data_IF_546288461581
#
_entry.id   IF_546288461581
#
_cell.length_a   1.000
_cell.length_b   1.000
_cell.length_c   1.000
_cell.angle_alpha   90.00
_cell.angle_beta   90.00
_cell.angle_gamma   90.00
#
_symmetry.space_group_name_H-M   'P 1'
#
loop_
_entity.id
_entity.type
_entity.pdbx_description
1 polymer ?
#
# COMPACT_ATOMS: atom_id res chain seq x y z
N UNK A 1 26.31 -14.65 71.90
CA UNK A 1 26.92 -15.42 70.54
C UNK A 1 26.02 -14.18 69.71
N UNK A 2 26.27 -13.24 68.82
CA UNK A 2 25.02 -12.70 67.58
C UNK A 2 26.11 -12.27 67.06
N UNK A 3 26.11 -12.71 65.69
CA UNK A 3 26.99 -12.33 64.61
C UNK A 3 26.64 -11.26 64.11
N UNK A 4 27.90 -10.33 63.62
CA UNK A 4 27.95 -9.17 63.06
C UNK A 4 27.91 -9.92 61.82
N UNK A 5 27.60 -9.66 60.02
CA UNK A 5 28.02 -9.42 59.38
C UNK A 5 27.49 -8.11 57.89
N UNK A 6 28.38 -7.74 57.80
CA UNK A 6 28.10 -6.28 56.88
C UNK A 6 27.12 -6.23 55.64
N UNK A 7 27.17 -5.07 55.03
CA UNK A 7 26.12 -4.87 53.92
C UNK A 7 26.46 -4.94 52.48
N UNK A 8 26.18 -6.09 51.72
CA UNK A 8 26.49 -6.43 50.90
C UNK A 8 25.34 -6.44 49.53
N UNK A 9 25.74 -5.66 48.54
CA UNK A 9 25.47 -5.16 46.86
C UNK A 9 24.38 -4.92 46.45
N UNK A 10 24.38 -3.56 46.20
CA UNK A 10 23.43 -3.03 45.19
C UNK A 10 23.75 -4.03 43.97
N UNK A 11 22.55 -5.00 43.42
CA UNK A 11 22.17 -5.79 42.13
C UNK A 11 21.33 -5.32 41.44
N UNK A 12 22.58 -4.13 40.47
CA UNK A 12 21.90 -3.98 39.18
C UNK A 12 20.54 -5.13 38.42
N UNK A 13 19.31 -4.52 38.78
CA UNK A 13 18.91 -4.43 37.46
C UNK A 13 18.78 -3.89 36.25
N UNK A 14 19.74 -4.31 35.88
CA UNK A 14 20.12 -3.39 34.13
C UNK A 14 19.02 -4.82 33.49
N UNK A 15 17.89 -4.10 32.35
CA UNK A 15 18.06 -4.64 30.69
C UNK A 15 17.73 -5.81 30.83
N UNK A 16 15.93 -6.46 30.90
CA UNK A 16 15.07 -7.33 30.28
C UNK A 16 13.46 -6.59 30.19
N UNK A 17 13.56 -5.31 30.43
CA UNK A 17 12.36 -4.65 30.49
C UNK A 17 11.69 -4.04 29.42
N UNK A 18 12.15 -3.97 27.98
CA UNK A 18 11.28 -3.62 26.93
C UNK A 18 10.17 -4.43 26.55
N UNK A 19 10.93 -5.51 26.45
CA UNK A 19 10.06 -6.71 25.29
C UNK A 19 8.87 -7.19 25.71
N UNK A 20 8.42 -7.35 27.30
CA UNK A 20 7.33 -7.26 27.92
C UNK A 20 6.29 -6.24 27.69
N UNK A 21 6.47 -5.60 28.18
CA UNK A 21 5.42 -4.13 28.71
C UNK A 21 5.16 -3.51 27.11
N UNK A 22 5.71 -3.94 25.89
CA UNK A 22 5.19 -3.78 24.80
C UNK A 22 4.22 -4.75 23.92
N UNK A 23 4.78 -6.04 24.11
CA UNK A 23 3.90 -6.57 24.19
C UNK A 23 2.56 -6.62 24.59
N UNK A 24 2.80 -6.27 26.28
CA UNK A 24 0.74 -6.43 26.57
C UNK A 24 0.41 -5.28 26.55
N UNK A 25 1.68 -4.03 26.01
CA UNK A 25 0.61 -2.71 26.06
C UNK A 25 -0.12 -2.92 24.43
N UNK A 26 0.48 -3.03 23.59
CA UNK A 26 -0.24 -2.98 22.25
C UNK A 26 -1.09 -4.11 21.71
N UNK A 27 -1.25 -5.18 22.23
CA UNK A 27 -2.35 -6.23 22.14
C UNK A 27 -3.69 -6.30 23.36
N UNK A 28 -3.52 -5.33 24.34
CA UNK A 28 -4.66 -4.79 24.90
C UNK A 28 -4.99 -3.58 24.34
N UNK A 29 -4.01 -2.41 23.30
CA UNK A 29 -5.01 -1.39 23.00
C UNK A 29 -5.77 -1.34 21.46
N UNK A 30 -5.33 -2.65 21.12
CA UNK A 30 -5.73 -3.44 19.45
C UNK A 30 -7.36 -3.93 20.21
N UNK A 31 -7.57 -4.61 21.16
CA UNK A 31 -8.60 -5.44 21.78
C UNK A 31 -9.25 -4.05 22.61
N UNK A 32 -9.19 -2.93 22.82
CA UNK A 32 -10.17 -1.82 23.33
C UNK A 32 -10.32 -0.72 21.64
N UNK A 33 -9.44 -0.88 21.12
CA UNK A 33 -9.84 -0.42 19.61
C UNK A 33 -11.07 -1.00 18.84
N UNK A 34 -11.14 -2.47 18.72
CA UNK A 34 -12.00 -3.55 18.53
C UNK A 34 -13.15 -3.28 19.08
N UNK A 35 -13.29 -3.05 20.24
CA UNK A 35 -14.49 -2.41 21.35
C UNK A 35 -14.79 -1.82 21.27
N UNK A 36 -13.95 -0.68 21.35
CA UNK A 36 -14.59 0.81 20.63
C UNK A 36 -15.32 1.43 19.49
N UNK A 37 -14.47 0.36 18.17
CA UNK A 37 -15.21 0.76 16.61
C UNK A 37 -16.92 -0.34 17.38
N UNK A 38 -16.75 -1.50 18.37
CA UNK A 38 -18.21 -2.11 17.81
C UNK A 38 -19.21 -1.22 18.61
N UNK A 39 -18.49 -0.32 19.62
CA UNK A 39 -19.97 0.38 20.48
C UNK A 39 -19.77 2.08 19.65
N UNK A 40 -19.83 2.23 18.86
CA UNK A 40 -19.58 3.56 17.70
C UNK A 40 -18.78 4.84 18.26
N UNK A 41 -17.69 4.61 19.12
CA UNK A 41 -16.65 4.92 19.95
C UNK A 41 -15.62 5.70 18.93
N UNK A 42 -15.97 5.65 18.15
CA UNK A 42 -15.20 6.19 16.80
C UNK A 42 -13.93 6.72 16.89
N UNK A 43 -13.73 8.35 17.68
CA UNK A 43 -12.59 8.95 17.55
C UNK A 43 -11.50 8.50 18.88
N UNK A 44 -12.28 8.18 19.85
CA UNK A 44 -11.46 7.22 20.85
C UNK A 44 -10.89 5.41 20.40
N UNK A 45 -11.16 4.57 19.24
CA UNK A 45 -9.98 3.89 18.39
C UNK A 45 -9.24 4.47 17.58
N UNK A 46 -9.80 5.97 16.97
CA UNK A 46 -8.49 6.45 16.39
C UNK A 46 -7.51 6.96 17.33
N UNK A 47 -7.58 7.65 18.17
CA UNK A 47 -6.83 7.99 19.34
C UNK A 47 -5.84 6.47 19.39
N UNK A 48 -6.42 5.51 19.93
CA UNK A 48 -5.49 4.28 20.79
C UNK A 48 -4.84 3.76 19.18
N UNK A 49 -5.37 3.78 17.94
CA UNK A 49 -4.46 3.13 16.79
C UNK A 49 -3.68 4.10 16.51
N UNK A 50 -3.40 5.48 16.77
CA UNK A 50 -2.38 6.52 16.67
C UNK A 50 -1.12 6.11 17.56
N UNK A 51 -1.46 6.10 18.96
CA UNK A 51 -0.76 6.04 20.08
C UNK A 51 -0.15 4.51 20.17
N UNK A 52 -0.45 3.38 19.41
CA UNK A 52 0.08 2.25 18.87
C UNK A 52 1.05 2.29 18.27
N UNK A 53 0.56 3.55 16.34
CA UNK A 53 1.94 3.55 15.77
C UNK A 53 3.32 4.32 16.06
N UNK A 54 2.96 5.39 16.89
CA UNK A 54 3.99 6.31 17.61
C UNK A 54 4.46 5.31 18.63
N UNK A 55 3.78 4.49 19.65
CA UNK A 55 4.80 3.30 20.08
C UNK A 55 5.40 2.32 19.10
N UNK A 56 4.89 2.05 18.09
CA UNK A 56 5.50 1.20 17.35
C UNK A 56 6.54 1.86 16.18
N UNK A 57 6.42 3.66 15.67
CA UNK A 57 7.98 3.74 15.27
C UNK A 57 8.99 3.80 16.35
N UNK A 58 8.73 3.75 17.74
CA UNK A 58 10.38 3.92 18.53
C UNK A 58 10.27 2.09 19.26
N UNK A 59 9.86 0.98 18.66
CA UNK A 59 10.12 -0.09 19.07
C UNK A 59 10.56 -0.57 18.06
N UNK A 60 11.79 -1.67 18.47
CA UNK A 60 12.19 -2.28 18.22
C UNK A 60 11.68 -3.94 17.43
N UNK A 61 10.44 -4.09 17.95
CA UNK A 61 9.28 -5.11 17.72
C UNK A 61 7.94 -4.47 17.30
N UNK A 62 7.67 -3.84 16.34
CA UNK A 62 6.41 -3.08 15.34
C UNK A 62 7.15 -3.98 14.17
N UNK A 63 5.88 -5.28 14.01
CA UNK A 63 5.76 -5.78 13.22
C UNK A 63 5.02 -5.49 12.00
N UNK A 64 5.16 -5.96 10.29
CA UNK A 64 4.34 -5.49 9.12
C UNK A 64 3.20 -6.23 9.65
N UNK A 65 2.78 -7.43 10.75
CA UNK A 65 1.61 -8.14 11.20
C UNK A 65 0.82 -7.39 11.59
N UNK A 66 1.42 -6.64 12.96
CA UNK A 66 0.84 -5.41 13.57
C UNK A 66 0.38 -4.26 13.22
N UNK A 67 0.83 -3.43 12.32
CA UNK A 67 0.87 -2.51 11.30
C UNK A 67 -0.60 -3.07 10.18
N UNK A 68 -0.29 -4.42 9.72
CA UNK A 68 -1.54 -4.69 8.64
C UNK A 68 -2.45 -4.59 9.91
N UNK A 69 -2.83 -5.41 11.05
CA UNK A 69 -3.95 -5.71 11.94
C UNK A 69 -4.40 -3.80 12.01
N UNK A 70 -3.30 -3.32 12.67
CA UNK A 70 -3.94 -1.64 12.97
C UNK A 70 -4.69 -0.65 11.67
N UNK A 71 -4.36 -1.35 10.65
CA UNK A 71 -4.83 -0.90 8.98
C UNK A 71 -6.04 -0.70 8.96
N UNK A 72 -6.07 -2.74 9.16
CA UNK A 72 -7.52 -3.29 9.02
C UNK A 72 -8.61 -2.92 9.56
N UNK A 73 -8.04 -2.20 11.57
CA UNK A 73 -8.78 -1.31 12.39
C UNK A 73 -9.15 -0.47 11.71
N UNK A 74 -8.61 0.51 11.55
CA UNK A 74 -8.61 1.73 10.70
C UNK A 74 -9.70 1.77 9.86
N UNK A 75 -9.87 0.36 9.05
CA UNK A 75 -10.29 0.48 7.73
C UNK A 75 -11.99 0.50 7.99
N UNK A 76 -12.50 -0.09 9.16
CA UNK A 76 -13.77 0.04 9.56
C UNK A 76 -14.29 0.54 10.56
N UNK A 77 -13.46 2.26 10.40
CA UNK A 77 -14.03 3.47 11.05
C UNK A 77 -14.77 4.03 9.81
N UNK A 78 -15.59 4.12 9.86
CA UNK A 78 -16.92 4.87 9.04
C UNK A 78 -15.88 6.59 8.48
N UNK A 79 -15.43 7.25 7.50
CA UNK A 79 -14.81 8.42 7.22
C UNK A 79 -13.33 8.06 6.86
N UNK A 80 -12.41 7.11 7.65
CA UNK A 80 -11.37 7.13 7.61
C UNK A 80 -10.66 6.57 5.86
N UNK A 81 -9.75 7.17 5.39
CA UNK A 81 -8.96 6.25 4.53
C UNK A 81 -8.00 5.77 4.56
N UNK A 82 -7.80 4.60 4.81
CA UNK A 82 -6.25 4.37 5.10
C UNK A 82 -5.98 3.38 3.92
N UNK A 83 -4.44 3.97 4.07
CA UNK A 83 -3.54 3.58 3.00
C UNK A 83 -3.03 2.11 3.31
N UNK A 84 -3.50 1.08 3.11
CA UNK A 84 -2.95 -0.27 3.16
C UNK A 84 -1.65 -0.17 2.36
N UNK A 85 -1.00 -0.61 2.92
CA UNK A 85 0.66 -1.22 2.27
C UNK A 85 0.70 -2.30 1.66
N UNK A 86 0.12 -2.65 0.27
CA UNK A 86 0.67 -3.83 -0.49
C UNK A 86 -0.86 -4.39 -0.85
N UNK A 87 -1.73 -3.24 -0.53
CA UNK A 87 -3.26 -3.42 -0.70
C UNK A 87 -3.37 -2.97 -2.65
N UNK A 88 -2.84 -1.85 -2.76
CA UNK A 88 -2.55 -1.55 -4.29
C UNK A 88 -1.66 -2.74 -5.14
N UNK A 89 -0.50 -3.23 -4.47
CA UNK A 89 -0.02 -4.06 -4.96
C UNK A 89 -0.44 -5.27 -5.17
N UNK A 90 -1.48 -5.60 -3.94
CA UNK A 90 -2.48 -6.90 -4.68
C UNK A 90 -3.36 -6.80 -5.26
N UNK A 91 -3.89 -5.67 -5.36
CA UNK A 91 -4.93 -5.20 -6.72
C UNK A 91 -4.25 -4.70 -8.27
N UNK A 92 -3.25 -4.56 -8.08
CA UNK A 92 -1.84 -4.30 -9.19
C UNK A 92 -1.73 -5.69 -9.83
N UNK A 93 -1.32 -7.01 -8.92
CA UNK A 93 -1.19 -8.47 -9.18
C UNK A 93 -2.42 -8.80 -9.75
N UNK A 94 -3.56 -8.80 -9.05
CA UNK A 94 -4.67 -9.14 -9.53
C UNK A 94 -5.67 -8.75 -10.90
N UNK A 95 -5.60 -7.57 -11.34
CA UNK A 95 -5.84 -6.82 -12.35
C UNK A 95 -4.74 -7.20 -13.44
N UNK A 96 -3.47 -7.74 -13.37
CA UNK A 96 -2.59 -7.94 -14.03
C UNK A 96 -2.77 -9.33 -14.58
N UNK A 97 -3.46 -10.65 -13.62
CA UNK A 97 -3.77 -11.73 -13.79
C UNK A 97 -5.18 -11.63 -14.42
N UNK A 98 -6.45 -10.73 -14.35
CA UNK A 98 -7.57 -10.59 -14.71
C UNK A 98 -7.41 -9.99 -16.56
N UNK A 99 -6.24 -9.13 -16.60
CA UNK A 99 -5.99 -8.74 -18.22
C UNK A 99 -5.56 -9.95 -18.89
N UNK A 100 -4.79 -11.23 -18.00
CA UNK A 100 -4.07 -12.20 -18.81
C UNK A 100 -5.08 -13.36 -19.39
N UNK A 101 -6.26 -13.24 -18.60
CA UNK A 101 -7.40 -13.83 -18.78
C UNK A 101 -8.25 -13.25 -19.73
N UNK A 102 -8.12 -12.43 -20.53
CA UNK A 102 -9.00 -11.52 -20.95
C UNK A 102 -10.13 -10.63 -20.42
N UNK A 103 -10.63 -10.79 -19.10
CA UNK A 103 -11.21 -10.19 -18.26
C UNK A 103 -11.05 -8.90 -18.01
N UNK A 104 -11.51 -7.74 -19.47
CA UNK A 104 -10.71 -6.40 -18.89
C UNK A 104 -11.43 -5.75 -18.24
N UNK A 105 -12.85 -6.01 -18.09
CA UNK A 105 -13.88 -5.20 -17.24
C UNK A 105 -13.46 -5.58 -15.72
N UNK A 106 -13.23 -7.02 -15.11
CA UNK A 106 -12.82 -7.15 -13.92
C UNK A 106 -11.41 -6.46 -13.59
N UNK A 107 -10.59 -6.50 -14.44
CA UNK A 107 -9.20 -5.65 -14.12
C UNK A 107 -9.22 -4.49 -13.85
N UNK A 108 -10.21 -3.33 -14.81
CA UNK A 108 -10.61 -2.23 -14.82
C UNK A 108 -11.65 -1.89 -13.04
N UNK A 109 -12.35 -2.46 -12.72
CA UNK A 109 -13.08 -2.67 -11.80
C UNK A 109 -12.10 -2.67 -10.19
N UNK A 110 -10.99 -3.60 -10.68
CA UNK A 110 -9.59 -3.52 -9.39
C UNK A 110 -9.25 -2.36 -9.13
N UNK A 111 -8.83 -1.69 -10.54
CA UNK A 111 -7.64 -0.86 -10.69
C UNK A 111 -9.04 0.54 -9.95
N UNK A 112 -10.23 0.76 -10.02
CA UNK A 112 -11.09 1.31 -9.36
C UNK A 112 -10.79 1.74 -7.97
N UNK A 113 -10.75 0.48 -7.76
CA UNK A 113 -10.48 0.04 -6.45
C UNK A 113 -9.18 0.51 -5.56
N UNK A 114 -8.00 0.61 -6.37
CA UNK A 114 -6.70 1.39 -5.83
C UNK A 114 -6.60 2.59 -5.48
N UNK A 115 -6.13 3.21 -4.78
CA UNK A 115 -5.96 4.29 -3.58
C UNK A 115 -5.15 5.24 -4.64
N UNK A 116 -3.92 4.70 -5.01
CA UNK A 116 -2.62 5.61 -5.84
C UNK A 116 -2.83 5.30 -7.27
N UNK A 117 -3.81 5.99 -7.87
CA UNK A 117 -4.14 6.04 -9.42
C UNK A 117 -3.40 7.07 -10.03
N UNK A 118 -1.61 7.21 -9.59
CA UNK A 118 -0.56 8.10 -10.16
C UNK A 118 0.62 7.23 -9.85
N UNK A 119 0.10 6.00 -9.40
CA UNK A 119 1.09 4.82 -10.08
C UNK A 119 1.78 4.54 -11.06
N UNK A 120 3.03 4.53 -11.77
CA UNK A 120 3.05 4.53 -13.09
C UNK A 120 2.59 2.95 -13.51
N UNK A 121 2.71 1.89 -12.15
CA UNK A 121 2.04 0.75 -12.52
C UNK A 121 0.73 0.35 -13.13
N UNK A 122 -0.24 1.51 -12.05
CA UNK A 122 -1.59 1.66 -11.96
C UNK A 122 -1.80 2.38 -13.81
N UNK A 123 -0.94 3.02 -14.00
CA UNK A 123 -1.24 3.87 -15.29
C UNK A 123 -1.06 3.11 -16.25
N UNK A 124 -0.13 2.02 -16.27
CA UNK A 124 0.13 1.12 -17.52
C UNK A 124 -0.97 -0.02 -17.17
N UNK A 125 -1.54 -0.26 -16.47
CA UNK A 125 -2.33 -1.49 -16.18
C UNK A 125 -3.84 -1.01 -16.94
N UNK A 126 -3.71 0.20 -16.54
CA UNK A 126 -5.29 0.82 -16.98
C UNK A 126 -5.45 1.49 -18.23
N UNK A 127 -4.40 1.84 -18.88
CA UNK A 127 -4.01 2.15 -20.25
C UNK A 127 -3.71 0.99 -21.06
N UNK A 128 -3.72 -0.39 -20.59
CA UNK A 128 -4.23 -1.68 -21.24
C UNK A 128 -5.57 -2.08 -21.55
N UNK A 129 -6.17 -1.54 -19.95
CA UNK A 129 -7.02 -1.55 -19.96
C UNK A 129 -8.14 -0.78 -21.11
N UNK A 130 -7.73 0.33 -21.30
CA UNK A 130 -9.02 1.39 -22.06
C UNK A 130 -8.07 0.47 -23.66
N UNK A 131 -7.28 0.01 -24.31
CA UNK A 131 -6.72 0.09 -25.12
C UNK A 131 -7.21 -1.62 -26.08
N UNK A 132 -7.63 -2.35 -24.58
CA UNK A 132 -8.84 -3.58 -25.29
C UNK A 132 -10.28 -2.95 -25.02
N UNK A 133 -10.56 -2.13 -24.67
CA UNK A 133 -12.18 -1.35 -25.20
C UNK A 133 -11.78 -0.53 -25.95
N UNK A 134 -11.14 -0.73 -26.67
CA UNK A 134 -10.96 0.71 -27.91
C UNK A 134 -10.91 1.71 -27.69
N UNK A 135 -10.64 2.12 -26.44
CA UNK A 135 -10.45 3.84 -26.04
C UNK A 135 -9.12 4.32 -26.35
N UNK A 136 -8.38 4.45 -27.30
CA UNK A 136 -7.04 4.77 -27.17
C UNK A 136 -6.27 5.77 -26.68
N UNK A 137 -7.58 7.29 -27.46
CA UNK A 137 -7.19 8.84 -26.66
C UNK A 137 -7.11 8.20 -25.14
N UNK A 138 -7.91 7.80 -24.05
CA UNK A 138 -7.75 7.52 -23.04
C UNK A 138 -6.86 6.78 -22.50
N UNK A 139 -6.30 5.58 -23.40
CA UNK A 139 -5.14 4.93 -23.33
C UNK A 139 -3.60 5.41 -23.24
N UNK A 140 -3.62 6.30 -24.43
CA UNK A 140 -2.78 7.21 -24.30
C UNK A 140 -1.83 8.14 -23.50
N UNK A 141 -3.19 8.56 -22.83
CA UNK A 141 -2.79 9.72 -21.74
C UNK A 141 -2.62 8.92 -20.51
N UNK A 142 -2.74 7.75 -20.40
CA UNK A 142 -2.73 6.73 -19.18
C UNK A 142 -0.79 6.13 -19.41
N UNK A 143 -0.72 5.86 -20.62
CA UNK A 143 0.90 5.61 -20.56
C UNK A 143 1.47 7.04 -21.04
N UNK A 144 1.76 7.82 -21.41
CA UNK A 144 2.13 8.94 -20.98
C UNK A 144 2.67 9.62 -19.85
N UNK A 145 1.94 9.11 -18.61
CA UNK A 145 1.68 9.00 -17.28
C UNK A 145 2.85 8.07 -16.49
N UNK A 146 3.11 7.10 -16.98
CA UNK A 146 3.95 5.85 -16.79
C UNK A 146 5.13 6.36 -17.74
N UNK A 147 5.22 7.09 -18.48
CA UNK A 147 6.50 7.21 -19.37
C UNK A 147 7.71 7.53 -18.69
N UNK A 148 8.83 7.05 -18.90
CA UNK A 148 10.00 7.08 -17.90
C UNK A 148 10.00 6.84 -16.92
N UNK A 149 9.16 5.54 -16.39
CA UNK A 149 9.59 4.66 -15.62
C UNK A 149 9.34 3.14 -15.86
N UNK A 150 8.78 3.31 -17.19
CA UNK A 150 8.08 1.71 -18.06
C UNK A 150 8.54 2.34 -19.05
N UNK A 151 8.93 0.75 -20.15
CA UNK A 151 9.14 0.92 -21.71
C UNK A 151 7.52 0.74 -22.19
N UNK A 152 6.88 2.41 -22.23
CA UNK A 152 5.34 2.05 -22.88
C UNK A 152 5.41 2.85 -24.56
N UNK A 153 6.86 2.64 -25.33
CA UNK A 153 6.68 3.40 -26.43
C UNK A 153 6.11 2.36 -27.45
N UNK A 154 5.78 1.05 -27.33
CA UNK A 154 5.34 -0.11 -28.29
C UNK A 154 3.47 0.50 -28.09
N UNK A 155 3.58 0.74 -26.71
CA UNK A 155 1.78 1.03 -26.31
C UNK A 155 1.31 2.30 -27.04
N UNK A 156 2.54 3.48 -27.10
CA UNK A 156 2.08 4.60 -27.48
C UNK A 156 1.70 5.19 -28.70
N UNK A 157 2.52 4.04 -29.69
CA UNK A 157 2.73 4.02 -30.97
C UNK A 157 1.44 3.19 -31.21
N UNK A 158 1.05 1.96 -30.78
CA UNK A 158 -0.17 1.79 -31.67
C UNK A 158 -1.38 2.53 -31.03
N UNK A 159 -1.72 3.34 -29.79
CA UNK A 159 -2.39 4.13 -29.83
C UNK A 159 -2.53 5.35 -30.66
N UNK A 160 -1.35 5.97 -30.93
CA UNK A 160 -1.29 6.95 -32.15
C UNK A 160 -1.60 6.84 -33.57
N UNK A 161 -1.74 5.57 -33.86
CA UNK A 161 -1.68 4.87 -35.24
C UNK A 161 -3.22 4.54 -35.43
N UNK A 162 -4.20 4.19 -34.11
CA UNK A 162 -5.20 3.97 -34.17
C UNK A 162 -6.35 5.05 -33.82
N UNK A 163 -5.36 6.20 -33.08
CA UNK A 163 -6.24 7.61 -33.53
C UNK A 163 -6.14 8.26 -34.86
N UNK A 164 -5.13 7.90 -35.74
CA UNK A 164 -4.89 8.42 -36.97
C UNK A 164 -3.75 9.69 -37.00
N UNK A 165 -3.00 9.46 -35.68
CA UNK A 165 -2.32 10.36 -35.39
C UNK A 165 -0.58 9.92 -35.75
N UNK A 166 -0.53 9.88 -37.37
CA UNK A 166 0.49 9.25 -38.14
C UNK A 166 2.10 9.68 -37.63
N UNK A 167 2.18 11.12 -37.58
CA UNK A 167 3.42 12.19 -36.82
C UNK A 167 3.67 11.12 -35.75
N UNK A 168 3.00 11.19 -34.60
CA UNK A 168 3.24 10.70 -33.41
C UNK A 168 3.50 9.23 -33.09
N UNK A 169 3.15 8.32 -33.90
CA UNK A 169 3.19 6.94 -34.08
C UNK A 169 4.45 6.84 -34.95
N UNK A 170 5.00 7.60 -35.84
CA UNK A 170 6.25 7.80 -36.18
C UNK A 170 7.49 7.89 -35.26
N UNK A 171 7.21 9.36 -34.78
CA UNK A 171 8.15 9.32 -33.41
C UNK A 171 8.59 8.53 -32.27
N UNK A 172 6.85 7.77 -32.31
CA UNK A 172 7.60 6.75 -30.99
C UNK A 172 7.81 5.60 -31.62
N UNK A 173 7.56 4.87 -32.99
CA UNK A 173 8.34 3.75 -33.66
C UNK A 173 9.82 4.39 -33.95
N UNK A 174 10.48 4.97 -33.65
CA UNK A 174 12.23 5.78 -33.98
C UNK A 174 12.22 5.54 -32.70
N UNK A 175 11.95 6.16 -31.75
CA UNK A 175 12.50 6.00 -29.94
C UNK A 175 12.24 4.12 -29.88
N UNK A 176 11.36 3.33 -30.33
CA UNK A 176 11.35 2.20 -30.27
C UNK A 176 12.63 1.64 -30.85
N UNK A 177 13.47 1.84 -32.15
CA UNK A 177 14.31 1.38 -32.39
C UNK A 177 15.83 1.97 -31.92
N UNK A 178 15.16 2.94 -31.79
CA UNK A 178 16.78 3.78 -30.64
C UNK A 178 16.78 3.18 -29.24
N UNK A 179 15.89 2.34 -28.83
CA UNK A 179 15.75 1.75 -27.26
C UNK A 179 16.04 0.41 -27.77
N UNK A 180 16.48 -0.45 -28.50
CA UNK A 180 16.64 -1.91 -29.01
C UNK A 180 18.54 -1.83 -29.18
#
# INVERSE_FOLDING_TARGET
>A
MTGKIMPGQCGRWRSTAPRMKFTIGSGSCFHLAEEAIGDGREPYALELLETVADLGKSAVYYSADLEQRRLLLLGRIPGQVVNLPGLDEALTVQATSALAGGDVQRAAHLLDGAEDRTAPCWNILRGKCHMALGEFPEAAKCFLAAEGEYNVLRELEICYREMGDYKNAYIYACRQKDAQ
#
